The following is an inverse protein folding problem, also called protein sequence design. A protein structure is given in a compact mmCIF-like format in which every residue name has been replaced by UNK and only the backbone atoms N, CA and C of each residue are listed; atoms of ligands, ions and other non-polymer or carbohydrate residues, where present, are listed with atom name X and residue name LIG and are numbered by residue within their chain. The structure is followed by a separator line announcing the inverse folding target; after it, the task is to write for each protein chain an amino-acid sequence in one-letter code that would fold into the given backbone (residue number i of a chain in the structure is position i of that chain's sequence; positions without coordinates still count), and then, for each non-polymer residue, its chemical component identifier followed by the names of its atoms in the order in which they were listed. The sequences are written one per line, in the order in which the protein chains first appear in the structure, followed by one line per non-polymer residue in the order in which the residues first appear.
data_IF_970018417308
#
_entry.id   IF_970018417308
#
_cell.length_a   1.000
_cell.length_b   1.000
_cell.length_c   1.000
_cell.angle_alpha   90.00
_cell.angle_beta   90.00
_cell.angle_gamma   90.00
#
_symmetry.space_group_name_H-M   'P 1'
#
loop_
_entity.id
_entity.type
_entity.pdbx_description
1 polymer ?
#
# COMPACT_ATOMS: atom_id res chain seq x y z
N UNK A 1 44.06 13.27 -11.35
CA UNK A 1 42.45 14.17 -11.21
C UNK A 1 41.87 14.12 -12.83
N UNK A 2 41.80 13.12 -13.40
CA UNK A 2 40.87 12.99 -14.47
C UNK A 2 39.17 13.72 -13.85
N UNK A 3 38.57 14.63 -14.30
CA UNK A 3 37.16 14.64 -13.78
C UNK A 3 36.49 14.32 -14.42
N UNK A 4 36.10 13.14 -14.04
CA UNK A 4 34.70 12.40 -15.04
C UNK A 4 33.58 13.12 -15.60
N UNK A 5 33.46 12.52 -16.63
CA UNK A 5 32.30 13.15 -17.82
C UNK A 5 31.20 13.06 -16.93
N UNK A 6 30.35 13.71 -17.58
CA UNK A 6 28.75 13.34 -17.01
C UNK A 6 28.64 12.21 -17.07
N UNK A 7 28.29 11.28 -15.68
CA UNK A 7 27.75 10.06 -15.86
C UNK A 7 26.39 10.08 -16.19
N UNK A 8 25.79 10.27 -16.69
CA UNK A 8 24.03 10.71 -16.97
C UNK A 8 23.60 9.49 -15.76
N UNK A 9 23.60 8.20 -15.81
CA UNK A 9 23.47 6.97 -15.34
C UNK A 9 23.35 7.55 -13.02
N UNK A 10 24.31 7.72 -12.84
CA UNK A 10 24.74 8.52 -11.42
C UNK A 10 23.90 9.62 -10.98
N UNK A 11 23.88 11.01 -12.43
CA UNK A 11 22.96 11.72 -12.02
C UNK A 11 21.44 11.13 -11.83
N UNK A 12 20.59 10.62 -12.94
CA UNK A 12 19.60 9.97 -12.50
C UNK A 12 19.53 8.37 -11.24
N UNK A 13 19.89 7.88 -11.03
CA UNK A 13 20.51 7.38 -9.85
C UNK A 13 20.50 8.07 -8.25
N UNK A 14 21.25 9.85 -8.65
CA UNK A 14 21.55 10.05 -7.33
C UNK A 14 19.57 11.12 -7.19
N UNK A 15 19.54 11.89 -8.38
CA UNK A 15 17.79 12.27 -8.31
C UNK A 15 16.37 11.50 -7.89
N UNK A 16 16.77 9.69 -8.64
CA UNK A 16 16.39 8.71 -8.15
C UNK A 16 16.18 8.79 -6.25
N UNK A 17 17.32 8.95 -5.75
CA UNK A 17 17.08 8.25 -4.25
C UNK A 17 16.91 9.57 -3.53
N UNK A 18 17.23 10.64 -3.82
CA UNK A 18 16.91 11.89 -3.54
C UNK A 18 14.98 12.04 -3.90
N UNK A 19 14.51 11.87 -4.37
CA UNK A 19 12.84 11.77 -4.61
C UNK A 19 12.40 10.42 -3.67
N UNK A 20 13.37 9.21 -3.46
CA UNK A 20 12.83 8.15 -2.77
C UNK A 20 12.74 8.42 -1.15
N UNK A 21 13.84 9.32 -1.12
CA UNK A 21 14.35 9.65 0.45
C UNK A 21 13.28 10.53 0.60
N UNK A 22 12.28 11.56 0.19
CA UNK A 22 11.43 12.33 -0.02
C UNK A 22 9.92 10.83 0.41
N UNK A 23 9.93 10.15 -0.62
CA UNK A 23 8.58 9.32 -0.24
C UNK A 23 8.59 8.45 1.08
N UNK A 24 9.88 8.07 1.33
CA UNK A 24 10.36 7.61 3.06
C UNK A 24 9.83 8.55 3.84
N UNK A 25 10.16 9.78 3.61
CA UNK A 25 9.68 11.06 4.31
C UNK A 25 8.28 10.69 4.94
N UNK A 26 7.25 10.30 3.58
CA UNK A 26 5.94 10.43 3.79
C UNK A 26 5.17 9.25 4.25
N UNK A 27 6.40 8.13 4.35
CA UNK A 27 6.05 7.04 5.33
C UNK A 27 6.24 7.19 6.26
N UNK A 28 7.14 7.35 6.89
CA UNK A 28 7.18 7.76 8.24
C UNK A 28 6.08 8.92 9.08
N UNK A 29 5.79 9.85 8.17
CA UNK A 29 4.91 10.58 8.76
C UNK A 29 3.46 10.03 8.77
N UNK A 30 2.87 8.85 7.71
CA UNK A 30 2.03 8.23 7.86
C UNK A 30 1.93 7.31 8.73
N UNK A 31 2.93 6.62 8.65
CA UNK A 31 3.29 5.67 10.34
C UNK A 31 2.56 5.76 11.27
N UNK A 32 3.38 7.29 11.63
CA UNK A 32 3.37 7.98 13.12
C UNK A 32 2.04 8.45 13.08
N UNK A 33 1.33 8.88 11.95
CA UNK A 33 -0.33 9.26 12.32
C UNK A 33 -0.75 7.79 12.42
N UNK A 34 -0.66 6.83 11.41
CA UNK A 34 -1.52 5.40 11.92
C UNK A 34 -0.97 5.07 13.56
N UNK A 35 0.05 4.99 13.69
CA UNK A 35 0.41 4.74 15.71
C UNK A 35 -0.18 5.98 16.22
N UNK A 36 -0.60 7.03 16.02
CA UNK A 36 -1.17 7.59 17.19
C UNK A 36 -2.62 7.90 17.29
N UNK A 37 -3.08 7.55 15.81
CA UNK A 37 -4.62 7.16 15.64
C UNK A 37 -5.22 5.61 16.10
N UNK A 38 -4.38 4.48 16.20
CA UNK A 38 -4.59 3.33 17.11
C UNK A 38 -4.04 3.38 18.53
N UNK A 39 -3.51 4.31 18.80
CA UNK A 39 -2.85 4.11 20.22
C UNK A 39 -4.57 5.09 20.77
N UNK A 40 -4.44 6.46 20.63
CA UNK A 40 -5.43 7.49 21.17
C UNK A 40 -6.83 6.59 21.00
N UNK A 41 -7.09 5.91 20.04
CA UNK A 41 -8.89 5.31 19.57
C UNK A 41 -8.89 3.93 20.47
N UNK A 42 -8.95 3.75 21.63
CA UNK A 42 -9.02 2.03 22.21
C UNK A 42 -10.04 1.68 22.20
N UNK A 43 -11.33 2.20 21.71
CA UNK A 43 -12.67 1.54 21.48
C UNK A 43 -12.69 0.97 20.31
N UNK A 44 -12.43 1.52 19.25
CA UNK A 44 -12.57 1.53 17.83
C UNK A 44 -12.66 0.28 17.38
N UNK A 45 -11.48 -0.80 17.86
CA UNK A 45 -11.22 -1.60 16.93
C UNK A 45 -10.76 -2.71 18.32
N UNK A 46 -11.22 -3.82 17.58
CA UNK A 46 -11.17 -5.01 18.62
C UNK A 46 -9.05 -5.25 19.09
N UNK A 47 -8.94 -5.85 20.13
CA UNK A 47 -7.43 -5.92 20.43
C UNK A 47 -6.96 -6.37 19.89
N UNK A 48 -7.30 -7.53 18.71
CA UNK A 48 -6.95 -8.11 18.44
C UNK A 48 -6.29 -7.46 16.85
N UNK A 49 -7.45 -6.92 16.37
CA UNK A 49 -7.45 -6.29 14.95
C UNK A 49 -6.19 -5.08 15.19
N UNK A 50 -6.57 -4.40 16.30
CA UNK A 50 -5.32 -3.19 16.90
C UNK A 50 -3.78 -3.51 16.45
N UNK A 51 -3.70 -4.39 17.20
CA UNK A 51 -2.40 -5.36 17.13
C UNK A 51 -1.52 -5.88 16.55
N UNK A 52 -2.53 -6.59 15.21
CA UNK A 52 -2.38 -6.99 13.91
C UNK A 52 -1.94 -5.70 12.78
N UNK A 53 -3.04 -4.42 13.36
CA UNK A 53 -2.58 -3.09 12.42
C UNK A 53 -1.19 -2.89 12.87
N UNK A 54 -1.12 -2.80 13.80
CA UNK A 54 0.18 -1.75 14.96
C UNK A 54 1.73 -3.03 13.98
N UNK A 55 1.72 -4.43 14.25
CA UNK A 55 2.50 -5.16 13.56
C UNK A 55 2.57 -4.63 12.53
N UNK A 56 2.00 -4.86 11.34
CA UNK A 56 1.58 -4.76 9.85
C UNK A 56 2.07 -3.11 9.66
N UNK A 57 2.03 -2.01 9.85
CA UNK A 57 2.51 -0.78 9.80
C UNK A 57 4.42 -0.49 10.53
N UNK A 58 4.41 -1.20 11.32
CA UNK A 58 5.63 -1.60 11.97
C UNK A 58 6.55 -1.88 11.02
N UNK A 59 6.21 -3.50 10.09
CA UNK A 59 6.63 -4.29 9.44
C UNK A 59 7.04 -3.77 7.83
N UNK A 60 5.72 -2.60 7.58
CA UNK A 60 6.48 -2.30 6.31
C UNK A 60 7.17 -0.82 6.22
N UNK A 61 7.04 -0.06 7.75
CA UNK A 61 8.37 0.49 7.75
C UNK A 61 9.16 0.26 7.96
N UNK A 62 10.04 -0.90 8.65
CA UNK A 62 11.00 -1.61 8.76
C UNK A 62 11.91 -2.19 6.97
N UNK A 63 10.74 -2.32 6.08
CA UNK A 63 11.01 -2.87 4.66
C UNK A 63 11.17 -1.46 4.03
N UNK A 64 10.62 -0.47 4.35
CA UNK A 64 10.37 0.45 3.72
C UNK A 64 11.78 1.46 4.11
N UNK A 65 12.27 1.11 5.36
CA UNK A 65 13.89 1.82 6.21
C UNK A 65 14.79 1.22 5.34
N UNK A 66 14.90 -0.54 5.31
CA UNK A 66 16.02 -1.10 4.55
C UNK A 66 16.14 -0.47 3.37
N UNK A 67 14.88 -0.45 2.59
CA UNK A 67 15.07 -0.23 0.87
C UNK A 67 15.78 1.31 1.06
N UNK A 68 15.19 2.22 1.81
CA UNK A 68 16.04 4.15 1.58
C UNK A 68 17.89 3.24 2.06
N UNK A 69 18.59 2.43 2.97
CA UNK A 69 19.56 2.18 3.74
C UNK A 69 20.57 1.64 2.84
N UNK A 70 19.88 0.67 1.79
CA UNK A 70 19.99 -0.13 0.94
C UNK A 70 20.36 0.82 -0.57
N UNK A 71 19.80 1.80 -1.07
CA UNK A 71 19.61 2.59 -2.03
C UNK A 71 20.87 3.97 -1.78
N UNK A 72 21.01 4.43 -0.45
CA UNK A 72 21.94 5.19 -0.43
C UNK A 72 23.10 4.62 0.02
N UNK A 73 23.32 3.60 0.49
CA UNK A 73 24.46 2.66 0.50
C UNK A 73 24.98 2.06 -1.00
N UNK A 74 24.02 1.84 -1.84
CA UNK A 74 24.49 1.54 -3.09
C UNK A 74 25.38 2.62 -3.85
N UNK A 75 24.71 4.03 -3.58
CA UNK A 75 25.11 5.32 -4.30
C UNK A 75 26.36 5.62 -3.53
N UNK A 76 26.48 5.69 -2.41
CA UNK A 76 27.41 5.66 -1.91
C UNK A 76 28.79 4.88 -2.13
N UNK A 77 28.91 3.67 -2.42
CA UNK A 77 29.92 2.69 -2.78
C UNK A 77 30.23 3.38 -4.35
N UNK A 78 28.93 3.65 -4.98
CA UNK A 78 29.60 4.13 -6.39
C UNK A 78 30.63 5.21 -6.34
N UNK A 79 30.08 6.26 -5.92
CA UNK A 79 31.01 8.14 -5.71
C UNK A 79 31.99 7.62 -4.90
N UNK A 80 32.27 6.45 -3.70
CA UNK A 80 33.60 6.87 -3.08
C UNK A 80 34.34 5.78 -3.57
N UNK A 81 33.80 4.76 -3.93
CA UNK A 81 35.17 3.59 -3.95
C UNK A 81 35.54 3.56 -5.36
N UNK A 82 35.34 4.87 -6.03
CA UNK A 82 35.65 4.60 -7.68
C UNK A 82 35.51 3.08 -8.33
N UNK A 83 34.71 2.32 -7.97
CA UNK A 83 34.67 0.68 -8.46
C UNK A 83 33.97 1.03 -9.67
N UNK A 84 34.64 0.45 -11.01
CA UNK A 84 33.91 0.41 -11.86
C UNK A 84 33.16 -1.06 -12.27
N UNK A 85 32.02 -1.09 -11.32
CA UNK A 85 31.42 -2.04 -11.27
C UNK A 85 30.59 -2.23 -13.23
N UNK A 86 30.47 -3.18 -13.32
CA UNK A 86 29.65 -3.91 -14.55
C UNK A 86 28.42 -3.46 -14.31
N UNK A 87 27.63 -2.70 -15.53
CA UNK A 87 26.63 -2.69 -15.67
C UNK A 87 25.37 -3.50 -14.70
N UNK A 88 25.84 -4.83 -15.06
CA UNK A 88 25.15 -6.46 -14.90
C UNK A 88 25.03 -6.22 -13.35
N UNK A 89 25.96 -5.94 -12.33
CA UNK A 89 26.24 -5.85 -11.22
C UNK A 89 25.19 -4.48 -10.32
N UNK A 90 25.10 -3.64 -11.25
CA UNK A 90 24.66 -2.48 -10.99
C UNK A 90 22.70 -2.76 -10.85
N UNK A 91 22.33 -3.94 -11.71
CA UNK A 91 21.33 -4.42 -11.59
C UNK A 91 21.07 -5.18 -10.22
N UNK A 92 21.97 -6.06 -9.73
CA UNK A 92 22.55 -6.30 -8.69
C UNK A 92 21.88 -5.89 -7.26
N UNK A 93 22.98 -4.39 -7.65
CA UNK A 93 22.46 -3.47 -6.69
C UNK A 93 20.90 -2.85 -6.54
N UNK A 94 19.68 -3.33 -6.59
CA UNK A 94 18.33 -3.33 -6.72
C UNK A 94 17.78 -3.37 -5.36
N UNK A 95 16.90 -3.09 -5.16
CA UNK A 95 16.47 -3.15 -3.91
C UNK A 95 15.37 -4.02 -3.57
N UNK A 96 16.45 -4.96 -2.53
CA UNK A 96 15.98 -6.48 -2.30
C UNK A 96 14.81 -6.30 -1.76
N UNK A 97 14.08 -5.33 -0.88
CA UNK A 97 13.64 -5.14 -0.24
C UNK A 97 11.59 -5.23 -1.58
N UNK A 98 12.23 -5.14 -2.75
CA UNK A 98 11.09 -4.89 -3.64
C UNK A 98 10.14 -5.59 -3.86
N UNK A 99 10.30 -6.98 -3.85
CA UNK A 99 9.48 -8.44 -4.21
C UNK A 99 8.70 -8.42 -2.60
N UNK A 100 9.05 -7.90 -1.45
CA UNK A 100 8.75 -8.46 -0.01
C UNK A 100 7.76 -6.38 0.18
N UNK A 101 7.48 -5.62 -0.29
CA UNK A 101 7.16 -4.96 -0.30
C UNK A 101 5.35 -4.45 -0.79
N UNK A 102 6.07 -5.45 -2.32
CA UNK A 102 4.79 -5.69 -3.04
C UNK A 102 3.68 -6.99 -2.26
N UNK A 103 4.61 -8.47 -1.45
CA UNK A 103 3.94 -9.38 -1.28
C UNK A 103 3.30 -8.41 -0.20
N UNK A 104 3.84 -7.59 0.81
CA UNK A 104 3.53 -6.73 1.64
C UNK A 104 2.01 -6.35 1.68
N UNK A 105 2.26 -5.34 0.60
CA UNK A 105 0.66 -4.65 0.10
C UNK A 105 -0.55 -5.60 -0.39
N UNK A 106 0.19 -6.48 -0.87
CA UNK A 106 -0.77 -7.24 -2.06
C UNK A 106 -1.33 -8.10 -0.65
N UNK A 107 -0.83 -8.84 0.06
CA UNK A 107 -1.19 -9.74 1.42
C UNK A 107 -2.29 -9.03 2.24
N UNK A 108 -1.83 -7.30 2.54
CA UNK A 108 -2.99 -6.87 2.68
C UNK A 108 -4.25 -6.84 2.66
N UNK A 109 -3.78 -6.27 1.07
CA UNK A 109 -5.50 -6.15 0.30
C UNK A 109 -6.11 -7.37 0.08
N UNK A 110 -5.44 -8.67 -0.13
CA UNK A 110 -6.12 -9.82 -0.22
C UNK A 110 -6.51 -10.16 1.37
N UNK A 111 -6.12 -9.57 2.30
CA UNK A 111 -6.39 -10.08 3.89
C UNK A 111 -7.83 -8.73 3.88
N UNK A 112 -7.52 -8.06 3.68
CA UNK A 112 -8.94 -7.13 3.23
C UNK A 112 -10.12 -7.90 2.70
N UNK A 113 -9.79 -8.16 1.33
CA UNK A 113 -10.95 -9.36 0.45
C UNK A 113 -11.36 -10.47 1.60
N UNK A 114 -10.53 -11.10 2.46
CA UNK A 114 -10.82 -12.06 3.20
C UNK A 114 -11.75 -11.41 4.51
N UNK A 115 -11.71 -10.22 5.01
CA UNK A 115 -12.50 -10.22 5.84
C UNK A 115 -13.72 -9.39 5.51
N UNK A 116 -13.64 -8.41 4.36
CA UNK A 116 -14.92 -8.04 3.69
C UNK A 116 -15.74 -9.35 3.02
N UNK A 117 -15.39 -10.92 3.02
CA UNK A 117 -16.19 -12.07 2.63
C UNK A 117 -16.89 -12.85 3.32
N UNK A 118 -16.62 -12.30 4.87
CA UNK A 118 -17.03 -13.14 5.69
C UNK A 118 -18.29 -13.66 5.84
N UNK A 119 -18.97 -13.18 5.15
CA UNK A 119 -20.69 -13.25 5.23
C UNK A 119 -21.82 -14.21 3.86
N UNK A 120 -20.33 -14.61 2.43
CA UNK A 120 -20.64 -14.96 1.35
C UNK A 120 -20.48 -16.53 1.64
N UNK A 121 -21.14 -16.92 0.69
CA UNK A 121 -21.14 -18.71 0.58
C UNK A 121 -19.51 -19.13 0.15
N UNK A 122 -18.88 -20.09 0.72
CA UNK A 122 -17.70 -20.74 1.45
C UNK A 122 -17.22 -20.54 -0.65
N UNK A 123 -17.86 -21.59 -1.36
CA UNK A 123 -17.12 -21.74 -2.37
C UNK A 123 -16.59 -20.90 -3.44
N UNK A 124 -17.50 -20.35 -3.91
CA UNK A 124 -16.85 -19.06 -4.80
C UNK A 124 -15.87 -17.77 -4.20
N UNK A 125 -16.27 -18.08 -3.03
CA UNK A 125 -14.63 -17.26 -1.91
C UNK A 125 -13.47 -17.86 -1.92
N UNK A 126 -13.36 -19.19 -1.29
CA UNK A 126 -11.85 -20.00 -1.61
C UNK A 126 -11.38 -20.18 -2.80
N UNK A 127 -12.32 -20.67 -4.02
CA UNK A 127 -11.97 -20.33 -5.28
C UNK A 127 -10.92 -18.99 -5.33
N UNK A 128 -11.80 -17.80 -5.27
CA UNK A 128 -10.59 -16.82 -5.66
C UNK A 128 -9.90 -16.33 -4.50
N UNK A 129 -9.81 -16.85 -3.25
CA UNK A 129 -8.88 -16.33 -2.52
C UNK A 129 -7.38 -17.19 -2.22
N UNK A 130 -7.69 -18.72 -3.25
CA UNK A 130 -6.58 -19.74 -3.52
C UNK A 130 -6.20 -18.84 -4.84
N UNK A 131 -6.90 -18.63 -5.60
CA UNK A 131 -6.62 -17.75 -7.25
C UNK A 131 -5.62 -16.70 -6.73
N UNK A 132 -5.77 -15.70 -5.78
CA UNK A 132 -4.73 -15.09 -5.56
C UNK A 132 -4.00 -15.39 -4.66
N UNK A 133 -4.16 -15.93 -4.13
CA UNK A 133 -2.74 -16.37 -2.87
C UNK A 133 -1.77 -17.01 -3.80
N UNK A 134 -2.18 -18.05 -4.64
CA UNK A 134 -1.63 -18.44 -6.02
C UNK A 134 -0.61 -17.59 -6.61
N UNK A 135 -1.25 -16.51 -7.26
CA UNK A 135 -0.50 -15.95 -8.12
C UNK A 135 0.21 -14.51 -7.29
N UNK A 136 0.13 -14.51 -6.21
CA UNK A 136 0.98 -13.50 -5.37
C UNK A 136 2.26 -15.04 -4.66
N UNK A 137 2.05 -15.92 -4.31
CA UNK A 137 3.32 -16.59 -4.03
C UNK A 137 4.14 -16.45 -5.50
N UNK A 138 3.87 -17.29 -7.20
CA UNK A 138 4.15 -17.21 -7.96
C UNK A 138 4.98 -15.90 -8.42
N UNK A 139 4.71 -14.50 -8.19
CA UNK A 139 4.94 -13.16 -7.89
C UNK A 139 6.06 -12.89 -7.31
N UNK A 140 6.02 -13.48 -5.80
CA UNK A 140 7.24 -13.16 -5.07
C UNK A 140 8.07 -14.51 -4.95
N UNK A 141 7.68 -15.37 -6.16
CA UNK A 141 8.89 -16.66 -6.32
C UNK A 141 9.59 -15.99 -7.61
N UNK A 142 9.06 -15.38 -8.38
CA UNK A 142 9.47 -14.33 -9.20
C UNK A 142 10.38 -13.35 -8.82
N UNK A 143 10.30 -12.90 -8.20
CA UNK A 143 11.06 -11.88 -7.54
C UNK A 143 12.22 -12.20 -6.74
N UNK A 144 11.79 -13.37 -6.05
CA UNK A 144 13.25 -14.08 -5.14
C UNK A 144 14.18 -14.54 -6.08
N UNK A 145 13.45 -15.55 -7.30
CA UNK A 145 14.65 -15.82 -8.46
C UNK A 145 14.92 -14.56 -9.24
N UNK A 146 14.74 -12.92 -9.50
CA UNK A 146 15.76 -12.25 -9.47
C UNK A 146 16.50 -12.04 -8.74
N UNK A 147 16.74 -11.59 -7.56
CA UNK A 147 17.44 -11.70 -6.55
C UNK A 147 18.28 -12.65 -6.46
N UNK A 148 18.13 -14.08 -6.42
CA UNK A 148 18.91 -15.79 -6.17
C UNK A 148 19.89 -15.41 -7.48
N UNK A 149 20.01 -14.63 -8.44
CA UNK A 149 20.46 -14.79 -10.03
C UNK A 149 20.43 -16.54 -10.19
N UNK A 150 19.72 -16.76 -10.91
CA UNK A 150 19.94 -17.90 -11.09
C UNK A 150 20.63 -17.24 -12.67
N UNK A 151 22.53 -17.38 -12.21
CA UNK A 151 23.23 -16.46 -13.05
C UNK A 151 23.74 -16.67 -14.71
N UNK A 152 22.60 -15.81 -15.06
CA UNK A 152 22.42 -15.60 -16.59
C UNK A 152 23.16 -14.39 -16.74
N UNK A 153 24.59 -14.40 -17.46
CA UNK A 153 24.98 -13.72 -17.83
C UNK A 153 24.12 -12.93 -18.78
N UNK A 154 23.03 -13.14 -19.55
CA UNK A 154 22.16 -12.59 -20.21
C UNK A 154 20.96 -11.87 -19.49
N UNK A 155 21.71 -10.70 -20.01
CA UNK A 155 20.64 -9.56 -19.41
C UNK A 155 19.62 -9.78 -20.15
N UNK A 156 19.53 -9.99 -21.71
CA UNK A 156 18.15 -10.10 -21.62
C UNK A 156 17.14 -11.28 -20.89
N UNK A 157 17.56 -12.37 -20.53
CA UNK A 157 17.03 -12.97 -19.01
C UNK A 157 16.14 -12.15 -18.40
N UNK A 158 17.16 -11.33 -17.92
CA UNK A 158 16.73 -10.27 -16.37
C UNK A 158 15.53 -9.14 -16.63
N UNK A 159 15.87 -8.80 -18.14
CA UNK A 159 14.85 -7.82 -18.57
C UNK A 159 13.18 -8.50 -18.66
N UNK A 160 13.47 -9.41 -19.29
CA UNK A 160 11.99 -10.52 -19.59
C UNK A 160 11.55 -10.86 -18.34
N UNK A 161 12.25 -11.49 -17.31
CA UNK A 161 11.80 -12.03 -15.99
C UNK A 161 11.41 -10.56 -15.32
N UNK A 162 11.64 -8.96 -15.55
CA UNK A 162 11.55 -7.92 -14.55
C UNK A 162 9.77 -7.79 -15.10
N UNK A 163 10.06 -7.47 -16.60
CA UNK A 163 8.51 -7.34 -17.32
C UNK A 163 7.68 -8.33 -17.16
N UNK A 164 8.12 -9.49 -17.04
CA UNK A 164 6.96 -10.07 -16.64
C UNK A 164 6.39 -10.57 -15.26
N UNK A 165 7.45 -10.42 -14.28
CA UNK A 165 6.96 -9.75 -12.80
C UNK A 165 6.33 -8.46 -12.66
N UNK A 166 6.46 -7.72 -13.65
CA UNK A 166 5.52 -6.46 -13.60
C UNK A 166 4.22 -6.22 -13.88
N UNK A 167 3.79 -7.14 -15.05
CA UNK A 167 2.95 -7.98 -15.68
C UNK A 167 2.11 -8.76 -14.87
N UNK A 168 2.60 -9.44 -13.98
CA UNK A 168 1.89 -10.51 -13.25
C UNK A 168 1.03 -9.29 -12.05
N UNK A 169 2.12 -8.91 -11.57
CA UNK A 169 1.72 -7.94 -10.71
C UNK A 169 0.67 -6.72 -11.05
N UNK A 170 0.83 -6.06 -11.88
CA UNK A 170 -0.68 -5.49 -12.83
C UNK A 170 -1.38 -5.97 -12.43
N UNK A 171 -1.61 -7.59 -13.32
CA UNK A 171 -3.14 -8.36 -13.07
C UNK A 171 -3.43 -8.43 -11.90
N UNK A 172 -2.65 -9.25 -10.92
CA UNK A 172 -2.99 -9.04 -9.75
C UNK A 172 -3.66 -8.02 -8.68
N UNK A 173 -2.77 -6.46 -9.45
CA UNK A 173 -3.67 -5.58 -8.73
C UNK A 173 -4.78 -5.17 -9.44
N UNK A 174 -5.09 -5.67 -10.74
CA UNK A 174 -5.95 -5.01 -11.64
C UNK A 174 -7.38 -6.07 -10.79
N UNK A 175 -6.91 -7.63 -10.68
CA UNK A 175 -8.08 -8.51 -10.60
C UNK A 175 -8.56 -8.44 -8.57
N UNK A 176 -7.99 -7.80 -7.94
CA UNK A 176 -7.78 -7.93 -6.90
C UNK A 176 -9.31 -6.24 -6.59
N UNK A 177 -8.70 -5.28 -7.67
CA UNK A 177 -9.55 -3.68 -7.99
C UNK A 177 -10.78 -4.21 -8.54
N UNK A 178 -10.62 -4.63 -9.43
CA UNK A 178 -11.92 -5.48 -10.49
C UNK A 178 -13.05 -6.10 -9.22
N UNK A 179 -12.18 -7.13 -8.60
CA UNK A 179 -13.34 -8.01 -7.97
C UNK A 179 -13.75 -6.86 -6.24
N UNK A 180 -12.92 -5.97 -5.92
CA UNK A 180 -13.93 -5.37 -4.71
C UNK A 180 -14.35 -4.46 -5.38
N UNK A 181 -14.63 -3.80 -6.25
CA UNK A 181 -15.53 -3.45 -7.06
C UNK A 181 -16.89 -3.61 -7.68
N UNK A 182 -16.84 -5.10 -8.05
CA UNK A 182 -17.53 -5.99 -8.67
C UNK A 182 -18.33 -5.94 -7.43
N UNK A 183 -18.02 -6.49 -6.17
CA UNK A 183 -18.60 -6.67 -5.31
C UNK A 183 -19.51 -5.67 -4.27
N UNK A 184 -19.01 -4.68 -4.30
CA UNK A 184 -19.48 -2.91 -4.03
C UNK A 184 -20.35 -3.00 -4.85
N UNK A 185 -21.08 -2.99 -5.81
CA UNK A 185 -21.80 -3.03 -6.81
C UNK A 185 -22.72 -3.94 -6.32
N UNK A 186 -22.51 -4.84 -5.79
CA UNK A 186 -23.83 -6.15 -5.87
C UNK A 186 -24.02 -5.67 -4.40
N UNK A 187 -23.41 -5.35 -3.39
CA UNK A 187 -24.17 -5.09 -2.19
C UNK A 187 -24.78 -3.77 -1.87
N UNK A 188 -24.42 -2.58 -2.95
CA UNK A 188 -25.21 -1.72 -3.14
C UNK A 188 -26.37 -2.20 -3.73
N UNK A 189 -26.65 -3.28 -4.79
CA UNK A 189 -27.81 -3.54 -5.15
C UNK A 189 -28.74 -4.16 -4.12
N UNK A 190 -28.14 -5.20 -3.59
CA UNK A 190 -29.03 -5.82 -2.31
C UNK A 190 -29.70 -5.18 -1.26
N UNK A 191 -29.05 -4.32 -0.70
CA UNK A 191 -29.33 -3.58 0.53
C UNK A 191 -29.59 -2.03 0.15
N UNK A 192 -29.63 -1.98 -0.87
CA UNK A 192 -29.87 0.03 -0.73
C UNK A 192 -29.12 0.70 -0.97
N UNK A 193 -29.16 2.18 -1.03
CA UNK A 193 -27.91 3.47 -1.12
C UNK A 193 -28.17 3.51 0.27
N UNK A 194 -28.87 3.73 1.42
CA UNK A 194 -28.57 4.36 2.94
C UNK A 194 -27.45 2.92 3.47
N UNK A 195 -28.11 2.06 3.49
CA UNK A 195 -27.37 0.87 4.69
C UNK A 195 -26.34 0.52 3.91
N UNK A 196 -25.86 0.64 2.49
CA UNK A 196 -24.47 -0.19 1.52
C UNK A 196 -23.16 0.84 2.07
N UNK A 197 -23.52 2.29 2.52
CA UNK A 197 -22.61 3.51 2.40
C UNK A 197 -21.20 3.50 2.83
N UNK A 198 -21.56 2.66 4.22
CA UNK A 198 -20.23 2.32 4.99
C UNK A 198 -18.96 1.47 4.46
N UNK A 199 -19.48 0.45 3.83
CA UNK A 199 -19.01 -0.45 2.84
C UNK A 199 -18.24 0.29 1.47
N UNK A 200 -19.25 1.13 1.36
CA UNK A 200 -19.16 1.87 -0.14
C UNK A 200 -17.41 2.58 -0.13
N UNK A 201 -17.81 3.43 0.95
CA UNK A 201 -16.27 4.11 0.87
C UNK A 201 -15.28 3.58 1.47
N UNK A 202 -15.05 2.46 2.10
CA UNK A 202 -14.29 1.94 2.53
C UNK A 202 -13.20 0.88 1.08
N UNK A 203 -14.13 0.07 0.41
CA UNK A 203 -13.95 -0.10 -1.24
C UNK A 203 -13.70 1.01 -1.86
N UNK A 204 -13.83 2.08 -1.64
CA UNK A 204 -13.51 3.53 -2.95
C UNK A 204 -11.90 4.12 -2.19
N UNK A 205 -11.88 4.10 -1.18
CA UNK A 205 -10.66 3.81 -0.49
C UNK A 205 -9.81 3.03 -1.03
N UNK A 206 -9.54 1.56 -0.68
CA UNK A 206 -8.79 0.87 -1.44
C UNK A 206 -8.53 0.88 -2.87
N UNK A 207 -9.65 0.78 -3.51
CA UNK A 207 -9.70 1.18 -5.23
C UNK A 207 -8.57 2.53 -5.35
N UNK A 208 -8.80 3.70 -4.75
CA UNK A 208 -7.97 4.64 -4.85
C UNK A 208 -6.23 4.52 -4.66
N UNK A 209 -5.94 3.65 -3.39
CA UNK A 209 -4.64 3.53 -3.15
C UNK A 209 -4.06 2.69 -4.14
N UNK A 210 -4.62 1.47 -4.69
CA UNK A 210 -4.26 0.25 -5.46
C UNK A 210 -4.06 1.11 -7.04
N UNK A 211 -5.06 2.44 -7.52
CA UNK A 211 -4.82 2.91 -8.26
C UNK A 211 -3.61 3.38 -8.24
N UNK A 212 -3.00 4.20 -7.64
CA UNK A 212 -1.22 4.92 -7.13
C UNK A 212 -0.40 3.79 -7.83
N UNK A 213 -0.81 2.72 -6.99
CA UNK A 213 0.33 1.09 -7.47
C UNK A 213 0.20 1.24 -8.84
N UNK A 214 -0.95 0.95 -9.31
CA UNK A 214 -1.27 0.36 -10.86
C UNK A 214 -0.60 1.97 -11.65
N UNK A 215 -0.38 3.23 -11.89
CA UNK A 215 -0.12 4.17 -12.07
C UNK A 215 1.19 3.96 -12.12
N UNK A 216 1.93 4.00 -10.76
CA UNK A 216 3.73 4.15 -11.03
C UNK A 216 4.23 2.49 -11.71
N UNK A 217 3.17 1.44 -11.85
CA UNK A 217 3.78 0.77 -12.10
C UNK A 217 3.86 0.37 -13.44
N UNK A 218 2.32 1.24 -13.99
CA UNK A 218 2.38 1.19 -15.22
C UNK A 218 3.64 2.23 -15.93
N UNK A 219 3.77 3.31 -15.65
CA UNK A 219 4.64 4.30 -15.50
C UNK A 219 6.49 3.61 -15.46
N UNK A 220 6.46 2.63 -14.84
CA UNK A 220 7.84 1.54 -14.60
C UNK A 220 7.64 1.41 -15.94
N UNK A 221 6.62 0.12 -16.13
CA UNK A 221 6.74 -0.78 -17.48
C UNK A 221 6.85 -0.05 -18.76
N UNK A 222 6.08 1.00 -18.99
CA UNK A 222 6.70 1.82 -19.69
C UNK A 222 8.17 2.69 -20.42
N UNK A 223 8.43 2.83 -19.23
CA UNK A 223 10.27 3.41 -19.19
C UNK A 223 10.66 2.47 -19.54
N UNK A 224 10.95 1.19 -19.25
CA UNK A 224 11.19 -0.17 -19.56
C UNK A 224 11.14 -0.40 -21.04
N UNK A 225 10.30 -0.26 -21.40
CA UNK A 225 9.98 -0.75 -22.67
C UNK A 225 10.46 0.24 -23.69
N UNK A 226 10.70 1.30 -23.78
CA UNK A 226 11.51 2.63 -24.09
C UNK A 226 12.64 2.81 -23.95
N UNK A 227 13.41 2.00 -23.32
CA UNK A 227 15.02 1.95 -22.69
C UNK A 227 15.18 3.03 -22.36
N UNK A 228 14.05 4.01 -21.53
CA UNK A 228 14.83 5.35 -21.39
C UNK A 228 15.61 5.13 -20.18
N UNK A 229 16.80 5.55 -20.12
CA UNK A 229 17.62 6.29 -18.81
C UNK A 229 16.95 6.54 -17.60
N UNK A 230 15.57 6.99 -17.85
CA UNK A 230 14.82 7.28 -16.54
C UNK A 230 14.56 6.52 -15.79
N UNK A 231 14.22 5.56 -16.23
CA UNK A 231 13.35 4.11 -15.12
C UNK A 231 14.00 4.05 -14.50
N UNK A 232 15.17 4.05 -13.76
CA UNK A 232 15.51 4.37 -12.26
C UNK A 232 14.62 5.17 -11.19
N UNK A 233 14.42 6.08 -11.90
CA UNK A 233 13.65 6.53 -10.76
C UNK A 233 12.13 6.39 -10.28
N UNK A 234 11.43 6.11 -10.90
CA UNK A 234 10.60 5.29 -10.51
C UNK A 234 10.86 3.70 -10.19
N UNK A 235 11.67 3.00 -10.50
CA UNK A 235 11.79 1.95 -9.95
C UNK A 235 12.39 2.04 -8.23
N UNK A 236 13.32 3.13 -8.19
CA UNK A 236 13.82 3.52 -6.47
C UNK A 236 12.67 4.09 -5.65
N UNK A 237 11.76 4.51 -6.22
CA UNK A 237 10.43 4.94 -5.78
C UNK A 237 9.14 3.71 -5.28
N UNK A 238 9.40 2.97 -6.09
CA UNK A 238 8.09 1.71 -6.02
C UNK A 238 7.93 1.03 -4.62
N UNK A 239 8.99 0.65 -4.24
CA UNK A 239 9.03 0.45 -3.09
C UNK A 239 8.26 0.91 -1.84
N UNK A 240 8.61 2.52 -1.96
CA UNK A 240 7.96 3.18 -1.17
C UNK A 240 6.74 3.51 -1.27
N UNK A 241 6.42 3.80 -2.51
CA UNK A 241 4.42 3.62 -2.70
C UNK A 241 4.02 2.61 -2.73
N UNK A 242 4.64 0.77 -2.58
CA UNK A 242 4.11 -0.18 -1.94
C UNK A 242 3.56 0.10 -0.77
N UNK A 243 4.61 0.61 0.21
CA UNK A 243 4.27 0.87 1.29
C UNK A 243 3.48 2.12 2.10
N UNK A 244 3.22 3.08 1.00
CA UNK A 244 2.58 4.30 1.31
C UNK A 244 1.08 3.88 0.74
N UNK A 245 0.69 3.19 -0.29
CA UNK A 245 -0.72 2.40 -0.64
C UNK A 245 -1.32 1.77 0.55
N UNK A 246 -0.91 0.91 1.30
CA UNK A 246 -1.72 0.22 2.42
C UNK A 246 -1.53 0.70 3.56
N UNK A 247 -0.37 1.99 3.63
CA UNK A 247 -0.12 2.72 5.08
C UNK A 247 -2.04 3.81 4.83
N UNK A 248 -1.91 4.31 3.59
CA UNK A 248 -3.12 5.25 3.70
C UNK A 248 -3.95 4.91 3.68
N UNK A 249 -4.42 3.50 2.67
CA UNK A 249 -5.90 2.74 3.85
C UNK A 249 -6.24 2.33 4.87
N UNK A 250 -5.07 2.33 5.90
CA UNK A 250 -5.00 2.30 7.38
C UNK A 250 -5.31 3.46 7.86
N UNK A 251 -4.61 4.68 7.34
CA UNK A 251 -4.90 5.92 7.97
C UNK A 251 -6.45 6.35 7.67
N UNK A 252 -7.09 5.83 6.61
CA UNK A 252 -8.23 6.55 6.40
C UNK A 252 -9.09 5.87 7.05
N UNK A 253 -9.31 4.55 7.35
CA UNK A 253 -10.06 3.74 7.57
C UNK A 253 -10.00 3.76 9.27
N UNK A 254 -9.21 4.94 9.83
CA UNK A 254 -8.98 4.65 11.23
C UNK A 254 -9.44 5.69 11.51
N UNK A 255 -9.51 7.02 10.62
CA UNK A 255 -9.80 8.39 10.34
C UNK A 255 -11.42 8.41 10.26
N UNK A 256 -11.51 7.59 9.22
CA UNK A 256 -13.44 7.83 8.98
C UNK A 256 -14.09 6.93 10.42
N UNK A 257 -13.58 5.78 11.19
CA UNK A 257 -14.18 4.86 11.87
C UNK A 257 -14.51 6.18 12.89
N UNK A 258 -13.14 6.85 13.06
CA UNK A 258 -13.17 7.88 14.36
C UNK A 258 -14.09 9.12 14.44
N UNK A 259 -14.41 9.43 13.07
CA UNK A 259 -15.42 10.56 12.68
C UNK A 259 -17.04 10.00 13.21
N UNK A 260 -17.18 8.49 12.59
CA UNK A 260 -18.39 8.12 12.93
C UNK A 260 -18.81 8.29 14.37
N UNK A 261 -17.39 7.68 15.31
CA UNK A 261 -17.50 7.47 16.51
C UNK A 261 -18.17 8.64 17.27
N UNK A 262 -17.27 9.90 17.01
CA UNK A 262 -17.53 11.22 17.35
C UNK A 262 -19.06 11.52 17.09
N UNK A 263 -19.51 11.39 16.37
CA UNK A 263 -21.15 11.84 15.39
C UNK A 263 -21.87 10.83 16.35
N UNK A 264 -21.81 9.46 16.31
CA UNK A 264 -22.66 8.86 17.63
C UNK A 264 -21.93 9.26 18.91
N UNK A 265 -21.14 9.82 19.62
CA UNK A 265 -21.02 10.46 20.59
C UNK A 265 -22.18 11.41 21.02
N UNK A 266 -21.88 12.37 20.20
CA UNK A 266 -22.79 13.61 19.64
C UNK A 266 -24.27 13.63 19.76
N UNK A 267 -24.72 12.56 19.08
CA UNK A 267 -26.13 12.29 19.00
C UNK A 267 -26.80 11.72 20.26
N UNK A 268 -25.84 10.91 21.00
CA UNK A 268 -26.50 9.92 22.82
C UNK A 268 -26.23 11.46 23.36
N UNK A 269 -25.36 12.17 23.53
CA UNK A 269 -24.94 13.58 24.16
C UNK A 269 -26.81 14.65 24.09
N UNK A 270 -26.67 14.26 22.76
CA UNK A 270 -28.33 15.34 21.98
C UNK A 270 -29.40 14.54 22.56
N UNK A 271 -29.86 13.44 22.78
CA UNK A 271 -30.60 12.46 22.70
C UNK A 271 -30.84 12.69 24.33
N UNK A 272 -29.39 12.49 25.54
CA UNK A 272 -30.09 12.73 26.88
C UNK A 272 -30.25 14.11 27.11
N UNK A 273 -29.89 15.15 26.41
CA UNK A 273 -30.56 16.67 26.86
C UNK A 273 -32.24 16.40 26.78
N UNK A 274 -32.16 16.23 25.10
CA UNK A 274 -33.87 16.34 24.94
C UNK A 274 -34.74 15.02 26.17
N UNK A 275 -34.55 14.60 26.84
CA UNK A 275 -34.90 13.78 27.46
C UNK A 275 -34.92 14.59 29.20
N UNK A 276 -34.21 15.42 29.51
CA UNK A 276 -34.46 16.07 30.65
C UNK A 276 -35.12 17.52 30.79
N UNK A 277 -35.32 18.05 29.46
CA UNK A 277 -36.74 18.72 29.85
C UNK A 277 -37.84 18.64 31.04
N UNK A 278 -37.93 19.23 32.16
CA UNK A 278 -39.14 19.45 32.68
C UNK A 278 -40.29 19.51 32.59
N UNK A 279 -41.42 18.64 32.67
CA UNK A 279 -42.24 19.16 31.92
C UNK A 279 -42.87 20.35 32.44
N UNK A 280 -43.00 22.12 31.83
CA UNK A 280 -43.60 22.73 31.81
C UNK A 280 -45.16 22.64 32.74
N UNK A 281 -45.05 22.88 33.97
CA UNK A 281 -46.14 22.83 34.59
C UNK A 281 -47.20 24.59 34.65
N UNK A 282 -47.93 23.72 33.91
CA UNK A 282 -49.57 23.91 33.62
C UNK A 282 -49.73 24.54 34.97
N UNK A 283 -50.32 26.01 35.15
CA UNK A 283 -50.87 26.65 36.53
C UNK A 283 -51.85 26.72 35.55
N UNK A 284 -52.84 25.90 36.03
CA UNK A 284 -54.49 25.87 35.96
C UNK A 284 -54.66 26.87 37.35
N UNK A 285 -55.04 27.40 37.00
CA UNK A 285 -55.18 28.67 37.57
C UNK A 285 -57.22 29.11 37.60
N UNK A 286 -57.59 28.29 38.52
CA UNK A 286 -59.31 28.59 39.49
C UNK A 286 -58.95 29.65 40.03
N UNK A 287 -59.69 30.44 39.49
CA UNK A 287 -60.30 31.34 40.20
C UNK A 287 -61.17 32.98 39.72
#
# INVERSE_FOLDING_TARGET
MLIPGPDVYLELKMLGTIISAIAYGIVIVLSGNCFLLLVKKRGIYSNRMRIFLVIYVTVMLVISTWAIIQSIWGITLLIFQDVNVPESLLISYSPDTLPLAIWGADGFMIWRCIVLYQDVARGPRVLVVVLLSLLSIFSLACGVLMFVGLNADDSLFTVVLIIFSLLVNIILALLIVLRLVHHQRRIQKVLGAEHGSPYSKIITMCVESSALMLIFSGVYAVLVFEQANGSLIPFLLFPHICVISPLLIVYRVAKGRSMTTTLKSSERATAQIRFNDPPSSRSEGDL
#
